data_IF_645794886865
#
_entry.id   IF_645794886865
#
_cell.length_a   1.000
_cell.length_b   1.000
_cell.length_c   1.000
_cell.angle_alpha   90.00
_cell.angle_beta   90.00
_cell.angle_gamma   90.00
#
_symmetry.space_group_name_H-M   'P 1'
#
loop_
_entity.id
_entity.type
_entity.pdbx_description
1 polymer ?
#
# COMPACT_ATOMS: atom_id res chain seq x y z
N UNK A 1 5.43 -23.04 4.63
CA UNK A 1 4.83 -21.39 4.36
C UNK A 1 5.37 -20.99 3.71
N UNK A 2 5.14 -20.46 2.52
CA UNK A 2 5.46 -20.12 1.38
C UNK A 2 5.53 -18.18 1.93
N UNK A 3 6.08 -17.46 2.58
CA UNK A 3 5.80 -15.85 1.80
C UNK A 3 5.48 -15.45 1.10
N UNK A 4 4.27 -14.68 1.29
CA UNK A 4 4.11 -14.01 -0.46
C UNK A 4 5.41 -12.43 -0.10
N UNK A 5 6.39 -12.68 -0.86
CA UNK A 5 7.10 -12.16 -1.37
C UNK A 5 6.82 -11.59 -2.73
N UNK A 6 5.96 -10.81 -2.57
CA UNK A 6 5.16 -9.60 -3.82
C UNK A 6 6.00 -9.86 -4.76
N UNK A 7 5.84 -9.77 -6.43
CA UNK A 7 6.75 -10.05 -7.12
C UNK A 7 7.60 -8.48 -7.12
N UNK A 8 9.12 -8.57 -7.50
CA UNK A 8 10.03 -6.99 -7.57
C UNK A 8 9.68 -6.42 -8.41
N UNK A 9 8.64 -6.84 -9.36
CA UNK A 9 7.63 -5.45 -10.09
C UNK A 9 6.56 -5.09 -9.68
N UNK A 10 6.26 -5.28 -8.73
CA UNK A 10 4.95 -5.29 -7.66
C UNK A 10 5.67 -3.86 -6.62
N UNK A 11 6.94 -3.96 -6.44
CA UNK A 11 7.52 -2.71 -5.61
C UNK A 11 7.73 -1.54 -6.37
N UNK A 12 7.76 -1.52 -7.67
CA UNK A 12 7.73 -0.26 -8.81
C UNK A 12 6.40 0.50 -8.53
N UNK A 13 5.07 -0.08 -8.08
CA UNK A 13 3.91 0.37 -8.14
C UNK A 13 3.52 1.06 -6.83
N UNK A 14 4.09 1.26 -5.82
CA UNK A 14 3.75 1.74 -4.58
C UNK A 14 3.42 3.01 -4.36
N UNK A 15 4.36 3.69 -5.07
CA UNK A 15 4.56 5.54 -5.10
C UNK A 15 3.74 6.69 -5.46
N UNK A 16 3.11 6.02 -6.94
CA UNK A 16 1.94 7.10 -7.79
C UNK A 16 1.02 6.24 -8.22
N UNK A 17 0.43 5.04 -8.04
CA UNK A 17 -0.10 4.50 -8.95
C UNK A 17 -1.61 5.19 -8.57
N UNK A 18 -1.80 5.73 -7.71
CA UNK A 18 -2.92 6.06 -7.35
C UNK A 18 -3.18 7.49 -7.97
N UNK A 19 -3.87 6.73 -9.60
CA UNK A 19 -4.58 7.81 -10.68
C UNK A 19 -5.65 8.77 -9.49
N UNK A 20 -5.40 9.29 -9.71
CA UNK A 20 -6.26 10.74 -9.31
C UNK A 20 -5.97 11.46 -7.85
N UNK A 21 -5.27 11.87 -7.73
CA UNK A 21 -5.54 12.76 -6.33
C UNK A 21 -5.88 14.35 -6.77
N UNK A 22 -5.23 14.67 -8.10
CA UNK A 22 -5.65 15.69 -9.00
C UNK A 22 -6.98 15.71 -8.97
N UNK A 23 -7.61 14.66 -9.65
CA UNK A 23 -8.65 13.85 -10.08
C UNK A 23 -9.57 14.40 -8.94
N UNK A 24 -9.29 13.33 -7.45
CA UNK A 24 -9.83 13.43 -6.41
C UNK A 24 -10.13 14.62 -5.75
N UNK A 25 -9.50 15.96 -6.14
CA UNK A 25 -9.39 16.85 -5.03
C UNK A 25 -9.32 18.35 -6.03
N UNK A 26 -8.94 18.10 -7.09
CA UNK A 26 -8.72 19.79 -8.05
C UNK A 26 -9.03 19.31 -9.73
N UNK A 27 -9.93 18.42 -10.10
CA UNK A 27 -9.99 18.40 -11.56
C UNK A 27 -10.87 19.54 -11.88
N UNK A 28 -12.35 20.37 -11.37
CA UNK A 28 -12.44 20.87 -11.68
C UNK A 28 -12.92 22.02 -10.19
N UNK A 29 -13.25 23.01 -9.96
CA UNK A 29 -13.17 23.48 -8.38
C UNK A 29 -14.86 22.92 -8.24
N UNK A 30 -15.64 22.85 -9.31
CA UNK A 30 -16.68 22.47 -8.70
C UNK A 30 -16.70 20.27 -8.15
N UNK A 31 -15.94 19.98 -8.57
CA UNK A 31 -15.49 18.46 -8.56
C UNK A 31 -15.17 18.57 -6.92
N UNK A 32 -14.20 19.24 -6.94
CA UNK A 32 -13.34 19.76 -5.28
C UNK A 32 -14.40 20.08 -4.04
N UNK A 33 -15.41 21.19 -4.32
CA UNK A 33 -16.45 21.07 -3.81
C UNK A 33 -17.26 20.06 -3.48
N UNK A 34 -17.75 19.19 -4.68
CA UNK A 34 -18.76 18.00 -5.08
C UNK A 34 -18.26 17.30 -3.62
N UNK A 35 -17.07 16.85 -3.81
CA UNK A 35 -15.91 15.59 -3.03
C UNK A 35 -15.90 16.04 -1.55
N UNK A 36 -16.24 17.27 -1.05
CA UNK A 36 -15.80 17.81 0.19
C UNK A 36 -17.41 17.46 0.61
N UNK A 37 -18.21 17.59 -0.11
CA UNK A 37 -19.99 17.52 0.62
C UNK A 37 -19.86 16.29 0.33
N UNK A 38 -19.85 15.59 -0.57
CA UNK A 38 -20.19 13.63 -0.61
C UNK A 38 -19.71 12.44 0.69
N UNK A 39 -18.19 13.77 1.29
CA UNK A 39 -17.46 13.24 2.58
C UNK A 39 -18.17 13.27 3.66
N UNK A 40 -18.91 14.77 3.52
CA UNK A 40 -19.62 15.44 4.93
C UNK A 40 -20.96 14.11 4.63
N UNK A 41 -21.46 14.27 3.45
CA UNK A 41 -22.84 13.45 3.61
C UNK A 41 -22.57 12.54 4.30
N UNK A 42 -21.46 11.46 4.20
CA UNK A 42 -20.46 9.83 4.13
C UNK A 42 -20.72 10.27 5.70
N UNK A 43 -19.62 11.13 6.04
CA UNK A 43 -19.55 11.11 7.64
C UNK A 43 -20.75 10.94 8.73
N UNK A 44 -21.74 12.27 8.09
CA UNK A 44 -22.75 11.94 9.05
C UNK A 44 -23.51 11.44 9.13
N UNK A 45 -24.03 10.27 7.31
CA UNK A 45 -24.80 8.92 7.74
C UNK A 45 -24.02 8.01 8.64
N UNK A 46 -22.75 7.49 8.34
CA UNK A 46 -21.86 6.45 8.92
C UNK A 46 -22.21 6.72 10.39
N UNK A 47 -21.79 8.15 11.03
CA UNK A 47 -22.41 8.49 12.44
C UNK A 47 -23.50 8.20 13.10
N UNK A 48 -24.80 8.51 12.30
CA UNK A 48 -26.33 8.17 12.49
C UNK A 48 -25.86 6.36 12.61
N UNK A 49 -25.44 5.94 11.09
CA UNK A 49 -25.62 4.67 10.98
C UNK A 49 -25.13 3.59 12.51
N UNK A 50 -23.81 4.04 13.02
CA UNK A 50 -22.88 3.60 13.72
C UNK A 50 -23.56 3.80 15.27
N UNK A 51 -23.93 4.72 15.36
CA UNK A 51 -24.99 5.20 16.94
C UNK A 51 -26.08 4.63 17.21
N UNK A 52 -27.01 4.68 15.98
CA UNK A 52 -28.27 4.21 16.33
C UNK A 52 -28.29 2.43 15.73
N UNK A 53 -27.47 1.80 14.72
CA UNK A 53 -27.41 0.85 14.61
C UNK A 53 -26.89 -0.20 15.83
N UNK A 54 -26.17 0.22 16.55
CA UNK A 54 -26.01 -0.25 17.75
C UNK A 54 -27.33 -0.71 18.54
N UNK A 55 -27.89 0.60 18.77
CA UNK A 55 -29.19 0.56 20.00
C UNK A 55 -30.20 -0.38 19.04
N UNK A 56 -30.60 -0.66 17.33
CA UNK A 56 -31.23 -1.58 16.86
C UNK A 56 -30.88 -2.52 17.56
N UNK A 57 -29.68 -3.16 17.31
CA UNK A 57 -29.14 -4.31 17.29
C UNK A 57 -29.46 -4.94 18.79
N UNK A 58 -28.69 -3.79 20.17
CA UNK A 58 -29.49 -4.10 21.45
C UNK A 58 -30.79 -4.70 21.61
N UNK A 59 -31.80 -3.49 20.97
CA UNK A 59 -33.39 -4.19 20.71
C UNK A 59 -33.74 -5.78 20.12
N UNK A 60 -33.07 -5.62 19.11
CA UNK A 60 -33.40 -6.68 18.32
C UNK A 60 -32.97 -8.16 19.26
N UNK A 61 -31.25 -7.74 19.42
CA UNK A 61 -30.96 -8.92 20.43
C UNK A 61 -32.02 -9.17 21.75
N UNK A 62 -32.26 -8.22 22.30
CA UNK A 62 -33.40 -8.28 23.24
C UNK A 62 -34.68 -8.97 22.77
N UNK A 63 -35.47 -8.71 21.90
CA UNK A 63 -36.58 -9.10 21.28
C UNK A 63 -36.13 -11.03 20.74
N UNK A 64 -34.88 -11.58 20.55
CA UNK A 64 -34.95 -12.74 20.37
C UNK A 64 -35.10 -13.45 21.51
N UNK A 65 -34.06 -12.70 22.48
CA UNK A 65 -34.11 -13.56 23.96
C UNK A 65 -35.46 -13.69 24.44
N UNK A 66 -36.05 -13.11 23.63
CA UNK A 66 -37.66 -13.03 24.31
C UNK A 66 -38.54 -13.79 24.05
N UNK A 67 -38.07 -13.79 22.42
CA UNK A 67 -38.64 -14.76 21.53
C UNK A 67 -38.99 -16.70 22.52
N UNK A 68 -37.06 -16.75 22.47
CA UNK A 68 -36.58 -17.49 22.79
C UNK A 68 -37.09 -18.48 23.91
N UNK A 69 -37.90 -17.13 25.21
CA UNK A 69 -38.26 -17.36 26.44
C UNK A 69 -39.78 -18.14 26.39
N UNK A 70 -40.24 -17.07 25.45
CA UNK A 70 -41.78 -17.91 24.86
C UNK A 70 -41.86 -18.42 24.34
N UNK A 71 -41.53 -19.77 23.80
CA UNK A 71 -41.45 -20.91 23.37
C UNK A 71 -41.74 -21.65 24.94
N UNK A 72 -41.06 -21.69 25.87
CA UNK A 72 -40.83 -22.34 27.12
C UNK A 72 -41.86 -21.84 28.60
N UNK A 73 -42.61 -21.13 28.10
CA UNK A 73 -43.39 -20.57 29.07
C UNK A 73 -45.09 -20.83 29.25
N UNK A 74 -45.61 -20.89 30.44
CA UNK A 74 -46.74 -21.40 30.56
C UNK A 74 -47.62 -20.10 30.56
N UNK A 75 -49.39 -20.22 30.89
CA UNK A 75 -49.97 -19.58 30.24
C UNK A 75 -50.10 -17.83 30.78
N UNK A 76 -49.91 -18.11 31.80
CA UNK A 76 -49.52 -16.85 33.12
C UNK A 76 -48.47 -15.78 32.60
N UNK A 77 -47.08 -16.72 31.94
CA UNK A 77 -46.19 -15.53 32.05
C UNK A 77 -45.87 -15.81 30.37
N UNK A 78 -46.96 -16.53 29.32
CA UNK A 78 -46.84 -15.85 27.75
C UNK A 78 -47.91 -14.69 28.15
N UNK A 79 -48.63 -14.17 28.84
CA UNK A 79 -48.84 -12.67 28.66
C UNK A 79 -48.35 -11.99 29.34
N UNK A 80 -47.65 -12.00 30.25
CA UNK A 80 -46.61 -11.41 30.86
C UNK A 80 -45.23 -10.94 29.69
N UNK A 81 -44.94 -12.04 28.77
CA UNK A 81 -43.91 -12.17 27.83
C UNK A 81 -44.49 -11.44 26.56
N UNK A 82 -45.97 -11.44 26.07
CA UNK A 82 -46.94 -10.20 25.31
C UNK A 82 -46.39 -9.07 25.65
N UNK A 83 -46.63 -9.00 26.71
CA UNK A 83 -46.61 -7.70 27.68
C UNK A 83 -45.34 -6.39 27.12
N UNK A 84 -43.99 -7.60 27.58
CA UNK A 84 -42.92 -7.30 27.32
C UNK A 84 -42.41 -7.13 25.67
N UNK A 85 -42.83 -7.99 24.68
CA UNK A 85 -42.95 -8.04 23.02
C UNK A 85 -43.46 -6.62 22.81
N UNK A 86 -44.87 -6.31 23.17
CA UNK A 86 -45.37 -4.92 22.98
C UNK A 86 -44.21 -4.00 23.00
N UNK A 87 -44.25 -3.85 24.35
CA UNK A 87 -43.09 -3.11 24.52
C UNK A 87 -41.73 -2.57 23.84
N UNK A 88 -41.11 -3.66 23.46
CA UNK A 88 -39.94 -4.15 22.64
C UNK A 88 -40.41 -3.30 21.02
N UNK A 89 -41.51 -3.65 20.58
CA UNK A 89 -42.19 -3.55 19.59
C UNK A 89 -42.44 -1.57 19.49
N UNK A 90 -42.26 -1.41 20.41
CA UNK A 90 -43.10 0.27 20.45
C UNK A 90 -41.33 0.71 20.34
N UNK A 91 -40.64 0.17 21.04
CA UNK A 91 -39.29 1.12 21.56
C UNK A 91 -38.40 1.01 20.16
N UNK A 92 -38.29 -0.30 19.47
CA UNK A 92 -38.28 -0.32 18.35
C UNK A 92 -38.54 0.89 17.09
N UNK A 93 -40.07 0.77 17.31
CA UNK A 93 -40.56 1.75 16.25
C UNK A 93 -40.16 3.08 16.47
N UNK A 94 -40.20 3.13 17.89
CA UNK A 94 -39.50 4.62 18.05
C UNK A 94 -38.12 4.98 18.02
N UNK A 95 -37.28 3.95 18.24
CA UNK A 95 -35.82 4.33 17.20
C UNK A 95 -35.78 4.24 15.98
N UNK A 96 -36.57 3.86 15.23
CA UNK A 96 -36.55 3.77 13.72
C UNK A 96 -37.17 5.40 13.15
N UNK A 97 -38.07 6.21 13.79
CA UNK A 97 -38.60 6.79 13.67
C UNK A 97 -37.43 7.88 14.21
N UNK A 98 -36.88 8.09 15.49
CA UNK A 98 -35.49 8.47 15.67
C UNK A 98 -34.93 8.69 14.58
N UNK A 99 -34.08 7.75 14.36
CA UNK A 99 -33.34 7.59 12.86
C UNK A 99 -33.50 8.33 12.11
N UNK A 100 -35.42 8.54 11.54
CA UNK A 100 -35.47 9.03 10.11
C UNK A 100 -35.62 10.55 10.60
N UNK A 101 -35.77 10.77 11.19
CA UNK A 101 -35.37 12.50 12.13
C UNK A 101 -34.20 12.73 11.91
N UNK A 102 -33.41 11.92 12.55
CA UNK A 102 -31.88 12.41 12.35
C UNK A 102 -31.06 12.05 11.03
N UNK A 103 -31.76 11.20 10.33
CA UNK A 103 -31.31 11.62 8.51
C UNK A 103 -31.61 12.66 8.42
N UNK A 104 -32.70 13.15 8.22
CA UNK A 104 -33.58 14.07 7.88
C UNK A 104 -32.83 15.81 8.53
N UNK A 105 -32.58 15.61 9.32
CA UNK A 105 -32.52 16.99 9.87
C UNK A 105 -30.26 17.15 9.60
N UNK A 106 -29.53 15.94 9.08
CA UNK A 106 -28.67 15.95 9.09
C UNK A 106 -28.69 16.31 7.27
N UNK A 107 -28.94 15.74 6.91
CA UNK A 107 -29.61 16.41 5.32
C UNK A 107 -29.84 17.52 5.05
N UNK A 108 -30.35 18.23 5.80
CA UNK A 108 -31.31 19.66 6.25
C UNK A 108 -29.80 20.98 6.17
N UNK A 109 -29.08 20.14 7.24
CA UNK A 109 -27.52 21.03 7.80
C UNK A 109 -26.73 20.94 6.69
N UNK A 110 -26.28 19.89 5.92
CA UNK A 110 -25.79 19.54 4.70
C UNK A 110 -26.45 20.72 3.74
N UNK A 111 -27.89 20.52 3.51
CA UNK A 111 -28.15 21.65 2.43
C UNK A 111 -27.94 23.09 2.84
N UNK A 112 -27.92 23.32 4.19
CA UNK A 112 -27.65 24.79 4.72
C UNK A 112 -25.78 25.08 4.60
N UNK A 113 -25.29 24.05 4.78
CA UNK A 113 -23.88 24.16 4.31
C UNK A 113 -23.73 24.61 3.18
N UNK A 114 -24.03 23.50 2.29
CA UNK A 114 -23.95 23.75 0.51
C UNK A 114 -24.37 25.62 0.56
N UNK A 115 -25.27 25.99 0.96
CA UNK A 115 -26.03 27.70 0.63
C UNK A 115 -24.87 28.67 1.37
N UNK A 116 -24.23 28.09 2.64
CA UNK A 116 -23.24 29.01 3.31
C UNK A 116 -22.52 29.21 2.71
N UNK A 117 -21.02 28.02 1.84
CA UNK A 117 -20.55 27.95 1.06
C UNK A 117 -21.00 28.28 -0.42
N UNK A 118 -21.77 28.45 -0.89
CA UNK A 118 -21.96 29.12 -2.43
C UNK A 118 -22.29 30.49 -1.69
N UNK A 119 -22.93 31.12 -0.87
CA UNK A 119 -22.66 32.69 -0.41
C UNK A 119 -21.45 32.89 -0.18
N UNK A 120 -20.78 32.09 0.41
CA UNK A 120 -19.65 32.65 0.73
C UNK A 120 -18.31 32.91 -0.39
N UNK A 121 -18.44 32.05 -1.51
CA UNK A 121 -17.50 31.77 -2.44
C UNK A 121 -17.84 32.94 -3.33
N UNK A 122 -19.08 33.45 -2.94
CA UNK A 122 -19.41 35.22 -3.89
C UNK A 122 -18.87 36.20 -3.37
N UNK A 123 -17.91 36.33 -1.78
CA UNK A 123 -17.19 37.30 -1.49
C UNK A 123 -15.48 36.96 -2.42
N UNK A 124 -15.28 38.59 -1.65
CA UNK A 124 -13.72 39.02 -2.12
C UNK A 124 -12.62 37.06 -1.84
N UNK A 125 -13.16 36.80 -0.65
CA UNK A 125 -12.05 35.94 0.06
C UNK A 125 -12.06 34.43 -0.63
N UNK A 126 -13.82 34.05 -0.97
CA UNK A 126 -13.78 32.96 -1.21
C UNK A 126 -13.15 33.15 -3.10
N UNK A 127 -13.39 33.87 -3.48
CA UNK A 127 -13.10 34.22 -5.37
C UNK A 127 -11.70 34.26 -5.18
N UNK A 128 -11.16 34.75 -4.10
CA UNK A 128 -9.49 34.34 -4.19
C UNK A 128 -9.33 32.57 -3.58
N UNK A 129 -9.91 32.12 -2.65
CA UNK A 129 -9.60 30.69 -2.88
C UNK A 129 -10.14 30.03 -3.78
N UNK A 130 -11.03 30.00 -4.91
CA UNK A 130 -11.40 29.60 -5.89
C UNK A 130 -10.10 29.51 -6.23
N UNK A 131 -9.57 30.72 -7.09
CA UNK A 131 -8.83 31.40 -7.58
C UNK A 131 -7.36 30.78 -7.14
N UNK A 132 -7.14 30.02 -5.52
CA UNK A 132 -6.09 29.28 -5.31
C UNK A 132 -6.25 27.83 -5.35
N UNK A 133 -7.29 27.35 -5.43
CA UNK A 133 -7.78 25.83 -5.48
C UNK A 133 -7.52 25.58 -7.21
N UNK A 134 -7.95 26.67 -8.13
CA UNK A 134 -7.41 25.98 -9.57
C UNK A 134 -6.08 26.05 -9.41
N UNK A 135 -5.42 27.31 -9.30
CA UNK A 135 -4.13 27.09 -9.68
C UNK A 135 -3.17 25.76 -8.71
N UNK A 136 -3.43 25.45 -6.66
CA UNK A 136 -3.28 24.23 -6.45
C UNK A 136 -3.32 22.72 -7.24
N UNK A 137 -4.70 22.98 -8.13
CA UNK A 137 -5.21 21.93 -8.69
C UNK A 137 -4.05 21.86 -9.90
N UNK A 138 -3.24 22.57 -10.51
CA UNK A 138 -2.40 22.95 -11.72
C UNK A 138 -0.87 22.58 -11.37
N UNK A 139 -1.02 22.71 -10.34
CA UNK A 139 0.16 22.11 -9.22
C UNK A 139 0.45 20.58 -8.87
N UNK A 140 -0.69 20.32 -8.61
CA UNK A 140 -1.38 19.11 -8.50
C UNK A 140 -0.87 18.46 -9.51
N UNK A 141 -1.63 18.38 -11.09
CA UNK A 141 -1.65 17.79 -11.76
C UNK A 141 -0.54 17.64 -12.86
N UNK A 142 0.43 18.61 -12.27
CA UNK A 142 1.62 18.60 -13.17
C UNK A 142 2.55 17.80 -12.32
N UNK A 143 2.55 17.67 -10.84
CA UNK A 143 3.25 16.40 -10.13
C UNK A 143 2.84 15.17 -10.48
N UNK A 144 1.71 14.93 -10.61
CA UNK A 144 0.94 13.60 -11.13
C UNK A 144 1.55 13.35 -12.42
N UNK A 145 1.24 13.89 -13.50
CA UNK A 145 1.06 13.86 -14.79
C UNK A 145 3.33 13.14 -15.11
N UNK A 146 4.13 14.22 -14.72
CA UNK A 146 5.35 14.23 -14.33
C UNK A 146 5.74 12.70 -13.62
N UNK A 147 5.14 12.45 -12.40
CA UNK A 147 5.31 11.30 -12.23
C UNK A 147 5.37 10.04 -12.71
N UNK A 148 3.74 9.73 -13.35
CA UNK A 148 3.34 9.31 -14.21
C UNK A 148 4.29 8.70 -15.56
N UNK A 149 4.84 10.27 -16.25
CA UNK A 149 5.61 9.95 -17.44
C UNK A 149 6.93 9.26 -17.17
N UNK A 150 7.80 10.02 -15.94
CA UNK A 150 9.07 9.32 -15.08
C UNK A 150 9.01 7.87 -15.07
N UNK A 151 7.88 7.33 -14.51
CA UNK A 151 7.33 5.79 -13.71
C UNK A 151 7.72 5.10 -14.51
N UNK A 152 6.66 5.40 -16.32
CA UNK A 152 6.50 4.58 -17.46
C UNK A 152 7.74 4.93 -18.01
N UNK A 153 8.48 5.73 -18.30
CA UNK A 153 9.97 5.78 -19.17
C UNK A 153 10.90 4.78 -17.79
N UNK A 154 10.75 5.23 -16.88
CA UNK A 154 11.41 4.07 -15.53
C UNK A 154 11.09 2.78 -15.92
N UNK A 155 9.81 2.24 -16.11
CA UNK A 155 9.12 0.78 -16.25
C UNK A 155 9.86 -0.03 -17.46
N UNK A 156 9.66 0.90 -18.51
CA UNK A 156 10.11 1.04 -19.67
C UNK A 156 11.91 0.31 -19.67
N UNK A 157 12.64 1.36 -18.94
CA UNK A 157 13.77 0.76 -19.24
C UNK A 157 14.27 -0.03 -18.55
N UNK A 158 13.50 -0.62 -17.40
CA UNK A 158 13.72 -1.89 -16.54
C UNK A 158 13.57 -3.06 -17.10
N UNK A 159 12.44 -2.76 -17.98
CA UNK A 159 11.82 -3.93 -18.91
C UNK A 159 13.06 -4.43 -19.91
N UNK A 160 13.69 -3.36 -20.47
CA UNK A 160 14.67 -3.66 -21.39
C UNK A 160 16.04 -3.83 -20.72
N UNK A 161 16.64 -3.49 -19.46
CA UNK A 161 17.74 -3.75 -18.66
C UNK A 161 17.61 -5.18 -18.31
N UNK A 162 16.63 -5.45 -17.69
CA UNK A 162 16.83 -6.80 -17.11
C UNK A 162 15.92 -7.80 -17.28
N UNK A 163 16.54 -8.98 -17.98
CA UNK A 163 15.90 -10.07 -18.21
C UNK A 163 15.29 -11.05 -17.35
N UNK A 164 14.51 -12.00 -18.21
CA UNK A 164 13.54 -12.93 -17.18
C UNK A 164 14.20 -14.31 -16.18
N UNK A 165 15.97 -14.46 -16.98
CA UNK A 165 16.83 -14.91 -15.72
C UNK A 165 17.23 -14.31 -15.15
N UNK A 166 17.52 -13.01 -14.98
CA UNK A 166 17.49 -12.04 -13.73
C UNK A 166 16.37 -12.07 -12.79
N UNK A 167 15.35 -12.05 -13.35
CA UNK A 167 13.88 -12.25 -12.34
C UNK A 167 13.91 -13.23 -11.55
N UNK A 168 14.00 -14.32 -12.17
CA UNK A 168 13.96 -15.57 -11.49
C UNK A 168 15.31 -15.96 -10.12
N UNK A 169 16.25 -15.85 -11.23
CA UNK A 169 17.50 -15.65 -9.92
C UNK A 169 17.23 -14.81 -8.82
N UNK A 170 16.46 -13.79 -8.65
CA UNK A 170 16.47 -12.64 -7.62
C UNK A 170 14.84 -13.32 -6.86
N UNK A 171 14.18 -13.88 -7.74
CA UNK A 171 13.12 -14.52 -6.44
C UNK A 171 13.63 -16.22 -6.01
N UNK A 172 14.50 -16.77 -6.70
CA UNK A 172 15.04 -18.15 -5.72
C UNK A 172 16.17 -17.76 -5.51
N UNK A 173 17.07 -16.63 -5.33
CA UNK A 173 18.52 -16.13 -4.95
C UNK A 173 19.31 -17.18 -5.46
N UNK A 174 19.07 -18.12 -6.80
CA UNK A 174 20.38 -18.52 -7.27
C UNK A 174 20.45 -17.99 -8.88
N UNK A 175 21.64 -17.23 -8.26
CA UNK A 175 22.37 -16.84 -9.66
C UNK A 175 23.64 -17.63 -10.54
N UNK A 176 23.83 -18.54 -9.78
CA UNK A 176 24.66 -19.54 -10.65
C UNK A 176 23.80 -20.88 -10.88
N UNK A 177 23.76 -21.80 -11.37
CA UNK A 177 23.48 -23.04 -11.29
C UNK A 177 24.31 -24.00 -10.24
N UNK A 178 23.89 -24.80 -9.07
CA UNK A 178 24.50 -25.73 -8.62
C UNK A 178 25.27 -27.15 -9.76
N UNK A 179 26.71 -26.91 -9.22
CA UNK A 179 26.96 -28.12 -10.30
C UNK A 179 26.18 -29.34 -9.95
N UNK A 180 26.32 -30.11 -10.99
CA UNK A 180 25.32 -31.70 -10.65
C UNK A 180 25.99 -32.70 -9.86
N UNK A 181 27.14 -32.74 -9.06
CA UNK A 181 27.77 -33.14 -8.46
C UNK A 181 27.52 -32.92 -7.08
N UNK A 182 26.81 -31.61 -6.65
CA UNK A 182 26.64 -31.27 -5.55
C UNK A 182 25.10 -31.93 -4.78
N UNK A 183 24.17 -31.95 -5.78
CA UNK A 183 22.96 -32.63 -5.57
C UNK A 183 23.32 -34.37 -5.38
N UNK A 184 24.19 -34.78 -6.05
CA UNK A 184 24.66 -36.20 -6.14
C UNK A 184 25.09 -36.45 -4.46
N UNK A 185 26.28 -35.64 -4.43
CA UNK A 185 26.72 -34.86 -3.33
C UNK A 185 26.08 -35.73 -1.66
N UNK A 186 25.05 -34.57 -1.89
CA UNK A 186 24.06 -34.10 -1.32
C UNK A 186 23.27 -35.96 -0.71
N UNK A 187 22.80 -36.46 -1.77
CA UNK A 187 22.37 -37.94 -1.68
C UNK A 187 23.05 -39.10 -1.32
N UNK A 188 24.45 -38.98 -2.03
CA UNK A 188 25.28 -39.88 -0.75
C UNK A 188 25.44 -39.67 0.58
N UNK A 189 25.74 -38.62 1.21
CA UNK A 189 25.66 -38.30 2.48
C UNK A 189 24.29 -38.04 3.51
N UNK A 190 23.28 -38.38 2.54
CA UNK A 190 22.02 -38.73 3.20
C UNK A 190 21.71 -40.37 3.03
N UNK A 191 22.07 -41.18 2.23
CA UNK A 191 22.77 -42.63 2.20
C UNK A 191 23.55 -43.04 3.51
N UNK A 192 24.37 -42.21 3.36
CA UNK A 192 25.47 -43.03 4.08
C UNK A 192 25.06 -42.09 5.37
N UNK A 193 24.55 -41.40 5.70
CA UNK A 193 24.03 -41.05 7.35
C UNK A 193 22.64 -42.15 7.95
N UNK A 194 21.94 -42.67 6.83
CA UNK A 194 21.26 -43.93 6.59
C UNK A 194 21.93 -44.96 7.68
N UNK A 195 23.05 -45.27 6.87
CA UNK A 195 23.39 -46.50 6.48
C UNK A 195 24.14 -46.80 7.98
N UNK A 196 24.96 -45.42 8.14
CA UNK A 196 25.11 -45.31 9.47
C UNK A 196 24.32 -45.67 10.90
N UNK A 197 23.07 -44.87 10.69
CA UNK A 197 21.85 -45.07 11.62
C UNK A 197 22.26 -46.42 12.13
N UNK A 198 21.44 -47.30 10.53
CA UNK A 198 21.74 -48.53 10.96
C UNK A 198 22.38 -49.33 11.48
N UNK A 199 23.59 -48.60 10.98
CA UNK A 199 24.80 -49.93 11.82
C UNK A 199 25.37 -49.71 13.04
N UNK A 200 25.01 -48.77 13.36
CA UNK A 200 25.29 -48.33 15.23
C UNK A 200 24.43 -49.13 16.14
N UNK A 201 23.43 -49.43 15.93
CA UNK A 201 22.77 -50.66 16.95
C UNK A 201 23.21 -52.11 16.40
N UNK A 202 23.52 -52.31 15.48
CA UNK A 202 24.12 -53.55 14.85
C UNK A 202 25.75 -54.00 15.43
N UNK A 203 26.53 -53.08 15.16
CA UNK A 203 27.57 -52.84 15.81
C UNK A 203 27.76 -53.09 17.00
N UNK A 204 26.84 -52.49 18.26
CA UNK A 204 26.82 -52.51 19.44
C UNK A 204 26.62 -54.13 20.36
N UNK A 205 26.09 -54.61 18.94
CA UNK A 205 25.75 -56.12 19.41
C UNK A 205 27.15 -57.09 18.85
N UNK A 206 27.50 -57.10 18.32
CA UNK A 206 28.35 -57.56 17.22
C UNK A 206 30.16 -57.30 17.52
N UNK A 207 29.99 -56.24 18.29
CA UNK A 207 31.79 -55.49 18.00
C UNK A 207 32.49 -55.18 17.22
N UNK A 208 31.92 -54.81 15.89
CA UNK A 208 32.12 -54.33 14.83
C UNK A 208 32.62 -52.48 14.43
N UNK A 209 32.70 -52.14 15.77
CA UNK A 209 32.85 -50.49 16.12
C UNK A 209 34.29 -50.10 14.80
N UNK A 210 34.61 -50.71 14.62
CA UNK A 210 35.58 -50.10 13.72
C UNK A 210 35.07 -49.79 12.09
N UNK A 211 34.00 -50.75 11.97
CA UNK A 211 33.36 -50.26 10.48
C UNK A 211 32.45 -48.95 10.69
N UNK A 212 31.79 -48.76 12.00
CA UNK A 212 31.14 -47.80 11.74
C UNK A 212 31.70 -46.35 11.99
N UNK A 213 33.25 -46.64 12.79
CA UNK A 213 33.84 -44.99 12.48
C UNK A 213 34.78 -45.12 11.06
N UNK A 214 34.86 -45.85 10.27
CA UNK A 214 35.18 -45.80 8.91
C UNK A 214 33.53 -45.06 8.07
N UNK A 215 33.17 -45.76 8.47
CA UNK A 215 31.89 -45.07 7.89
C UNK A 215 31.83 -43.90 7.98
N UNK A 216 32.05 -43.15 9.32
CA UNK A 216 31.34 -42.07 10.24
C UNK A 216 32.39 -41.00 9.36
N UNK A 217 33.87 -41.25 9.35
CA UNK A 217 35.32 -40.64 8.92
C UNK A 217 34.48 -40.95 7.24
N UNK A 218 34.17 -41.41 6.48
CA UNK A 218 33.83 -41.14 5.16
C UNK A 218 32.59 -40.62 4.65
N UNK A 219 31.68 -40.28 6.05
CA UNK A 219 29.90 -39.65 5.74
C UNK A 219 31.14 -37.94 6.22
N UNK A 220 31.56 -37.87 6.89
CA UNK A 220 32.26 -36.67 7.46
C UNK A 220 33.36 -36.25 6.40
N UNK A 221 33.94 -36.92 6.09
CA UNK A 221 34.97 -36.56 4.52
C UNK A 221 34.34 -35.89 3.24
N UNK A 222 33.03 -36.67 3.02
CA UNK A 222 32.06 -36.52 2.23
C UNK A 222 31.60 -35.03 2.34
N UNK A 223 30.77 -34.95 3.48
CA UNK A 223 30.34 -33.73 4.54
C UNK A 223 30.87 -32.61 4.36
N UNK A 224 32.89 -32.62 4.57
CA UNK A 224 33.37 -32.14 4.52
C UNK A 224 33.82 -31.24 2.72
N UNK A 225 34.09 -31.69 1.87
CA UNK A 225 33.99 -32.11 0.24
C UNK A 225 32.62 -30.88 -0.17
N UNK A 226 31.14 -31.54 0.30
CA UNK A 226 30.02 -31.02 -0.05
C UNK A 226 29.64 -29.23 0.60
N UNK A 227 30.76 -29.50 1.79
CA UNK A 227 30.56 -27.86 2.38
C UNK A 227 31.59 -27.00 1.91
N UNK A 228 32.49 -27.30 1.09
CA UNK A 228 33.51 -27.06 0.52
C UNK A 228 32.92 -26.18 -0.76
N UNK A 229 32.54 -27.06 -1.52
CA UNK A 229 31.63 -26.86 -2.49
C UNK A 229 30.77 -25.90 -2.61
N UNK A 230 29.86 -25.72 -1.43
CA UNK A 230 28.90 -24.43 -0.99
C UNK A 230 28.92 -23.84 -0.58
N UNK A 231 30.22 -23.90 -0.07
CA UNK A 231 31.02 -22.37 0.21
C UNK A 231 31.41 -21.83 -1.03
N UNK A 232 32.12 -22.68 -2.03
CA UNK A 232 32.25 -22.09 -2.85
C UNK A 232 31.39 -21.46 -4.13
N UNK A 233 30.64 -22.11 -4.20
CA UNK A 233 29.14 -22.11 -4.53
C UNK A 233 28.72 -20.40 -3.86
N UNK A 234 28.57 -20.15 -2.85
CA UNK A 234 27.83 -19.10 -2.15
C UNK A 234 28.85 -17.83 -2.64
N UNK A 235 29.84 -18.28 -2.37
CA UNK A 235 30.80 -16.63 -3.39
C UNK A 235 30.64 -16.87 -4.62
N UNK A 236 30.47 -17.44 -5.42
CA UNK A 236 30.37 -17.67 -7.33
C UNK A 236 29.30 -16.78 -7.03
N UNK A 237 28.04 -17.00 -6.54
CA UNK A 237 26.37 -16.61 -6.77
C UNK A 237 26.52 -15.12 -6.25
N UNK A 238 27.04 -15.14 -5.16
CA UNK A 238 27.50 -13.30 -4.60
C UNK A 238 27.88 -12.92 -5.64
N UNK A 239 29.01 -13.01 -6.23
CA UNK A 239 29.92 -12.48 -7.22
C UNK A 239 29.02 -12.73 -8.51
N UNK A 240 28.49 -13.11 -9.07
CA UNK A 240 27.40 -12.86 -10.15
C UNK A 240 26.07 -11.95 -9.72
N UNK A 241 25.33 -12.14 -8.28
CA UNK A 241 24.58 -11.66 -8.18
C UNK A 241 25.16 -9.58 -7.67
N UNK A 242 27.03 -9.45 -7.75
CA UNK A 242 27.23 -8.35 -7.48
C UNK A 242 27.90 -7.58 -8.62
N UNK A 243 27.76 -8.66 -9.82
CA UNK A 243 27.87 -8.12 -11.26
C UNK A 243 27.17 -7.43 -11.74
N UNK A 244 25.73 -8.33 -11.70
CA UNK A 244 24.09 -7.71 -12.10
C UNK A 244 23.75 -6.58 -11.44
N UNK A 245 24.27 -6.53 -10.44
CA UNK A 245 23.85 -5.21 -9.27
C UNK A 245 24.76 -4.15 -10.39
N UNK A 246 26.01 -4.30 -10.56
CA UNK A 246 27.10 -3.54 -11.03
C UNK A 246 26.22 -3.04 -12.15
N UNK A 247 26.09 -3.84 -13.25
CA UNK A 247 25.28 -3.63 -14.52
C UNK A 247 24.10 -2.74 -13.80
N UNK A 248 23.54 -3.00 -13.40
CA UNK A 248 21.78 -2.27 -13.30
C UNK A 248 22.54 -0.36 -13.09
N UNK A 249 23.42 -0.27 -11.79
CA UNK A 249 23.88 0.71 -11.23
C UNK A 249 24.23 1.56 -12.07
N UNK A 250 25.27 0.97 -13.63
CA UNK A 250 25.99 1.40 -14.60
C UNK A 250 24.63 2.17 -15.36
N UNK A 251 23.95 1.10 -15.72
CA UNK A 251 22.94 1.82 -16.64
C UNK A 251 21.62 2.91 -16.00
N UNK A 252 20.76 2.17 -15.21
CA UNK A 252 20.19 2.81 -14.47
C UNK A 252 19.91 3.98 -13.25
N UNK A 253 21.36 3.71 -12.34
CA UNK A 253 21.49 4.28 -11.34
C UNK A 253 21.51 3.33 -9.87
N UNK A 254 20.23 2.84 -10.32
CA UNK A 254 20.00 1.68 -9.01
C UNK A 254 19.71 0.35 -9.39
N UNK A 255 19.47 -0.17 -8.64
CA UNK A 255 19.52 -1.89 -8.64
C UNK A 255 17.91 -2.08 -8.55
N UNK A 256 17.26 -2.52 -9.81
CA UNK A 256 15.77 -2.81 -9.85
C UNK A 256 15.14 -3.98 -8.64
N UNK A 257 16.21 -5.26 -8.82
CA UNK A 257 15.82 -6.15 -7.95
C UNK A 257 17.18 -6.07 -6.65
N UNK A 258 17.14 -5.33 -6.20
CA UNK A 258 17.57 -5.01 -4.87
C UNK A 258 16.78 -4.61 -3.77
N UNK A 259 17.27 -4.11 -2.56
CA UNK A 259 16.23 -4.00 -1.26
C UNK A 259 15.88 -1.98 -1.53
N UNK A 260 16.74 -1.66 -2.19
CA UNK A 260 16.77 -0.51 -2.21
C UNK A 260 15.27 0.28 -3.47
N UNK A 261 14.70 1.57 -2.64
CA UNK A 261 13.33 1.88 -3.41
C UNK A 261 13.86 2.14 -4.76
N UNK A 262 12.83 2.50 -6.06
CA UNK A 262 13.16 3.15 -7.18
C UNK A 262 13.28 4.46 -6.72
N UNK A 263 14.06 5.21 -7.90
CA UNK A 263 14.42 6.94 -7.66
C UNK A 263 13.01 7.27 -7.93
N UNK A 264 12.79 8.34 -7.26
CA UNK A 264 11.92 9.63 -7.65
C UNK A 264 12.00 10.53 -8.18
N UNK A 265 11.10 10.52 -8.87
CA UNK A 265 11.46 12.30 -9.55
C UNK A 265 11.50 13.64 -8.60
N UNK A 266 10.77 13.73 -7.97
CA UNK A 266 10.45 14.54 -6.88
C UNK A 266 11.22 13.85 -5.29
N UNK A 267 12.28 15.17 -4.83
CA UNK A 267 12.24 15.35 -3.82
C UNK A 267 11.34 14.76 -2.96
N UNK A 268 11.28 14.26 -1.76
CA UNK A 268 10.17 14.01 -0.54
C UNK A 268 9.40 15.11 -0.24
N UNK A 269 10.05 16.10 0.09
CA UNK A 269 9.14 17.54 0.19
C UNK A 269 8.46 18.17 -0.27
N UNK A 270 8.74 17.54 -1.67
CA UNK A 270 7.30 17.79 -2.84
C UNK A 270 6.05 17.21 -2.49
N UNK A 271 6.84 15.85 -2.19
CA UNK A 271 5.09 15.07 -1.49
C UNK A 271 4.78 15.94 -0.31
N UNK A 272 5.30 16.46 0.81
CA UNK A 272 4.80 16.79 2.12
C UNK A 272 3.94 18.29 1.67
N UNK A 273 4.68 19.17 0.57
CA UNK A 273 3.91 20.16 -0.14
C UNK A 273 2.72 19.93 -0.54
N UNK A 274 2.76 18.82 -1.31
CA UNK A 274 1.26 18.55 -2.31
C UNK A 274 0.12 17.94 -0.89
N UNK A 275 0.33 17.59 0.26
CA UNK A 275 -0.12 16.53 1.11
C UNK A 275 -0.74 18.28 1.80
N UNK A 276 0.27 18.76 2.03
CA UNK A 276 0.09 20.21 2.85
C UNK A 276 -1.21 21.34 1.88
N UNK A 277 -1.04 20.89 0.53
CA UNK A 277 -2.03 21.87 -0.37
C UNK A 277 -3.60 21.44 0.03
N UNK A 278 -3.27 19.61 -0.41
CA UNK A 278 -4.59 19.22 -0.06
C UNK A 278 -5.60 19.48 1.18
N UNK A 279 -4.61 19.43 2.39
CA UNK A 279 -5.02 19.80 3.46
C UNK A 279 -5.53 21.69 3.97
N UNK A 280 -4.79 22.33 3.11
CA UNK A 280 -5.25 23.67 3.19
C UNK A 280 -6.84 23.81 2.21
N UNK A 281 -6.91 22.86 1.20
CA UNK A 281 -8.06 22.96 0.16
C UNK A 281 -9.47 22.65 0.96
N UNK A 282 -8.97 21.36 2.11
CA UNK A 282 -10.02 20.79 2.88
C UNK A 282 -10.37 21.89 4.35
N UNK A 283 -9.58 22.23 5.12
CA UNK A 283 -9.48 23.25 5.82
C UNK A 283 -10.74 24.49 4.89
N UNK A 284 -10.06 25.08 3.72
CA UNK A 284 -10.38 26.17 2.85
C UNK A 284 -12.09 25.98 3.07
N UNK A 285 -12.81 24.60 2.44
CA UNK A 285 -13.70 24.11 2.74
C UNK A 285 -14.64 23.59 3.75
N UNK A 286 -14.02 23.86 4.86
CA UNK A 286 -14.44 23.51 6.01
C UNK A 286 -14.86 24.86 7.27
N UNK A 287 -13.95 25.47 6.97
CA UNK A 287 -13.96 26.57 7.92
C UNK A 287 -14.02 28.55 6.96
N UNK A 288 -14.44 28.11 5.49
CA UNK A 288 -13.90 29.20 4.84
C UNK A 288 -12.74 30.35 4.78
N UNK A 289 -11.49 29.47 5.08
CA UNK A 289 -10.65 30.06 5.18
C UNK A 289 -9.85 31.40 4.50
N UNK A 290 -9.35 32.47 5.29
CA UNK A 290 -8.53 33.65 4.41
C UNK A 290 -7.76 33.29 3.83
N UNK A 291 -7.16 34.33 2.30
CA UNK A 291 -6.43 33.58 1.65
C UNK A 291 -5.15 33.86 1.90
N UNK A 292 -5.03 34.75 3.48
CA UNK A 292 -4.13 34.50 4.02
C UNK A 292 -3.10 33.61 4.76
N UNK A 293 -4.68 32.54 4.97
CA UNK A 293 -4.34 31.11 5.90
C UNK A 293 -3.87 29.99 4.92
N UNK A 294 -3.65 30.28 3.27
CA UNK A 294 -3.51 29.08 2.49
C UNK A 294 -1.73 28.95 2.02
N UNK A 295 -1.78 28.42 1.81
CA UNK A 295 0.24 28.23 1.13
C UNK A 295 0.21 28.57 0.25
N UNK A 296 1.69 29.15 -0.10
CA UNK A 296 1.90 29.66 -1.21
C UNK A 296 1.85 28.71 -2.27
N UNK A 297 1.72 29.01 -3.68
CA UNK A 297 1.45 28.55 -4.54
C UNK A 297 3.44 28.40 -5.28
N UNK A 298 3.90 27.26 -5.64
CA UNK A 298 5.19 27.36 -5.85
C UNK A 298 4.68 26.05 -7.00
N UNK A 299 5.42 25.28 -8.29
CA UNK A 299 5.50 24.51 -8.47
C UNK A 299 6.52 23.86 -8.09
N UNK A 300 6.97 22.41 -7.75
CA UNK A 300 8.09 22.26 -7.43
C UNK A 300 9.70 22.11 -7.73
N UNK A 301 10.33 22.30 -6.78
CA UNK A 301 12.00 21.98 -7.35
C UNK A 301 12.15 20.55 -7.96
N UNK A 302 12.78 19.91 -8.82
CA UNK A 302 13.14 18.51 -9.13
C UNK A 302 14.48 18.39 -8.52
N UNK A 303 14.65 17.30 -7.90
CA UNK A 303 16.03 16.62 -7.69
C UNK A 303 16.50 16.60 -9.34
N UNK A 304 17.75 17.43 -9.76
CA UNK A 304 18.13 16.73 -10.21
C UNK A 304 19.54 15.75 -9.80
N UNK A 305 18.87 14.81 -9.75
CA UNK A 305 20.06 13.53 -9.51
C UNK A 305 20.67 13.44 -10.20
N UNK A 306 21.88 13.90 -10.97
CA UNK A 306 22.64 14.07 -12.25
C UNK A 306 23.24 12.60 -11.68
N UNK A 307 22.99 11.81 -11.03
CA UNK A 307 23.05 10.27 -11.28
C UNK A 307 22.76 9.02 -11.60
N UNK A 308 21.25 9.63 -12.16
CA UNK A 308 20.73 8.84 -12.87
C UNK A 308 21.60 8.71 -14.35
N UNK A 309 22.26 7.36 -14.64
CA UNK A 309 22.94 7.63 -15.81
C UNK A 309 22.66 7.35 -17.04
N UNK A 310 21.14 7.01 -17.00
CA UNK A 310 20.38 6.54 -18.28
C UNK A 310 19.97 8.29 -19.00
N UNK A 311 20.40 7.83 -20.18
CA UNK A 311 20.19 9.33 -21.65
C UNK A 311 18.61 9.70 -21.31
N UNK A 312 18.06 8.61 -21.46
CA UNK A 312 16.30 8.70 -21.33
C UNK A 312 15.53 9.38 -20.40
N UNK A 313 16.41 8.95 -19.10
CA UNK A 313 15.82 9.65 -18.05
C UNK A 313 16.04 11.27 -18.03
N UNK A 314 17.26 11.42 -18.44
CA UNK A 314 17.58 12.34 -18.48
C UNK A 314 16.76 13.64 -19.54
N UNK A 315 16.45 13.04 -20.38
CA UNK A 315 15.51 13.51 -21.53
C UNK A 315 14.07 13.79 -20.72
N UNK A 316 13.62 12.93 -20.28
CA UNK A 316 11.80 13.37 -18.84
C UNK A 316 12.57 14.28 -18.24
N UNK A 317 13.62 14.52 -17.98
CA UNK A 317 14.22 15.74 -16.72
C UNK A 317 13.90 16.73 -17.26
N UNK A 318 14.78 17.11 -18.92
CA UNK A 318 15.10 18.18 -19.15
C UNK A 318 13.46 19.27 -19.97
N UNK A 319 12.38 17.53 -20.39
CA UNK A 319 11.10 17.88 -20.82
C UNK A 319 10.13 18.44 -19.22
N UNK A 320 10.49 17.65 -18.50
CA UNK A 320 9.61 18.52 -17.27
C UNK A 320 10.16 20.01 -16.88
N UNK A 321 11.83 19.92 -16.81
CA UNK A 321 12.03 21.49 -16.80
C UNK A 321 11.77 22.66 -17.38
N UNK A 322 11.54 22.06 -18.68
CA UNK A 322 10.86 22.81 -20.19
C UNK A 322 9.13 23.56 -19.97
N UNK A 323 8.86 22.31 -19.70
CA UNK A 323 6.74 22.49 -19.58
C UNK A 323 7.04 23.13 -18.02
N UNK A 324 7.84 23.22 -16.58
CA UNK A 324 8.08 23.96 -15.54
C UNK A 324 7.91 25.20 -16.10
N UNK A 325 8.26 25.85 -16.96
CA UNK A 325 8.82 27.09 -17.47
C UNK A 325 8.04 27.31 -17.65
N UNK A 326 6.81 26.96 -18.95
CA UNK A 326 6.15 27.56 -19.36
C UNK A 326 4.95 27.61 -18.63
N UNK A 327 4.66 26.58 -17.56
CA UNK A 327 3.74 26.47 -16.51
C UNK A 327 3.37 27.70 -15.54
N UNK A 328 4.81 27.99 -15.24
CA UNK A 328 5.57 28.84 -14.12
C UNK A 328 5.45 30.65 -14.40
N UNK A 329 5.11 30.84 -15.83
CA UNK A 329 5.08 31.63 -16.52
C UNK A 329 3.08 31.81 -16.15
N UNK A 330 2.76 30.96 -16.10
CA UNK A 330 1.17 31.03 -16.27
C UNK A 330 0.25 31.22 -14.47
N UNK A 331 1.21 30.72 -13.96
CA UNK A 331 1.07 31.26 -12.00
C UNK A 331 1.58 32.27 -11.89
N UNK A 332 1.84 33.25 -12.86
CA UNK A 332 2.78 34.84 -12.20
C UNK A 332 1.68 35.68 -12.35
#
# INVERSE_FOLDING_TARGET
MATNAGSPLGRITHNLSGGGISERIFGDFSAAEHRYLERRQWEVSNEIQRENGRKLDQVNAQMAQLNARAEQANQIALAQLQQQHNQLAVLRDQLELQIREAERTAHQRIKEDHRAFAAWRQTPDGRRFVEWCDGAGSVLRFVEHFTAVFNDALRALVAATVTEEELRAAETGEWTPHSEDYARGRRLIRAGLILAGVALPVSLVRGWFGLVIILGLAVAAVGAAVKRRETGWAERNARAREEVRRRHLGILGYDPLGDDPAPGIFPDAVYDYVDELVAAADRGFEYHTAPAGLPRLALPGFVARAEIGSPVLREVHDRCTAQRRELEATLR
#
